data_IF_567483336778
#
_entry.id   IF_567483336778
#
_cell.length_a   1.000
_cell.length_b   1.000
_cell.length_c   1.000
_cell.angle_alpha   90.00
_cell.angle_beta   90.00
_cell.angle_gamma   90.00
#
_symmetry.space_group_name_H-M   'P 1'
#
loop_
_entity.id
_entity.type
_entity.pdbx_description
1 polymer ?
#
# COMPACT_ATOMS: atom_id res chain seq x y z
N UNK A 1 16.48 18.36 -7.71
CA UNK A 1 15.93 18.68 -6.04
C UNK A 1 15.83 17.16 -5.30
N UNK A 2 16.60 17.58 -3.96
CA UNK A 2 16.79 16.23 -3.67
C UNK A 2 15.26 16.09 -2.48
N UNK A 3 14.25 14.80 -2.78
CA UNK A 3 12.91 14.62 -2.14
C UNK A 3 13.25 14.81 -0.53
N UNK A 4 12.22 15.78 -0.48
CA UNK A 4 12.34 15.72 0.96
C UNK A 4 11.86 14.55 2.42
N UNK A 5 12.51 14.06 2.75
CA UNK A 5 11.94 12.69 3.41
C UNK A 5 11.64 13.52 4.96
N UNK A 6 10.43 12.87 5.54
CA UNK A 6 9.93 13.30 7.05
C UNK A 6 9.90 12.09 7.55
N UNK A 7 9.97 12.07 9.01
CA UNK A 7 9.82 11.14 9.79
C UNK A 7 8.03 10.96 10.08
N UNK A 8 7.87 9.71 10.49
CA UNK A 8 6.24 9.44 10.72
C UNK A 8 6.34 9.65 12.12
N UNK A 9 5.57 10.40 12.85
CA UNK A 9 5.68 9.98 14.36
C UNK A 9 4.71 9.45 14.72
N UNK A 10 5.20 8.66 16.25
CA UNK A 10 4.42 7.46 16.91
C UNK A 10 4.05 6.25 15.78
N UNK A 11 4.83 6.12 14.79
CA UNK A 11 4.71 4.62 14.20
C UNK A 11 5.79 3.76 14.33
N UNK A 12 5.37 2.60 14.62
CA UNK A 12 6.08 1.61 14.65
C UNK A 12 6.70 0.71 13.82
N UNK A 13 7.53 0.53 13.10
CA UNK A 13 8.50 -0.54 12.18
C UNK A 13 7.69 -1.94 12.57
N UNK A 14 6.73 -2.31 11.03
CA UNK A 14 6.23 -4.09 11.57
C UNK A 14 7.66 -4.97 11.30
N UNK A 15 8.82 -4.54 11.00
CA UNK A 15 9.63 -5.58 10.75
C UNK A 15 10.36 -5.75 12.14
N UNK A 16 11.25 -4.17 12.93
CA UNK A 16 11.89 -4.53 13.68
C UNK A 16 11.06 -3.54 15.19
N UNK A 17 9.83 -3.21 15.01
CA UNK A 17 8.88 -2.78 16.17
C UNK A 17 9.56 -1.89 16.58
N UNK A 18 10.74 -0.93 16.18
CA UNK A 18 10.77 -0.20 16.77
C UNK A 18 9.82 1.38 16.59
N UNK A 19 9.53 2.32 17.28
CA UNK A 19 8.82 3.46 17.04
C UNK A 19 9.72 4.96 16.91
N UNK A 20 9.19 5.22 15.43
CA UNK A 20 9.65 7.09 14.96
C UNK A 20 10.71 6.69 14.17
N UNK A 21 10.82 5.50 14.26
CA UNK A 21 12.07 4.97 13.00
C UNK A 21 11.98 5.27 11.22
N UNK A 22 10.54 5.30 10.81
CA UNK A 22 10.11 5.13 9.59
C UNK A 22 10.09 6.53 8.77
N UNK A 23 10.35 6.78 7.82
CA UNK A 23 10.65 7.57 6.93
C UNK A 23 9.58 7.71 5.50
N UNK A 24 8.65 8.68 5.18
CA UNK A 24 7.77 8.67 4.04
C UNK A 24 8.42 9.93 3.56
N UNK A 25 8.29 9.68 1.82
CA UNK A 25 8.33 10.21 0.86
C UNK A 25 7.32 10.32 -0.45
N UNK A 26 7.38 11.04 -1.29
CA UNK A 26 6.54 10.99 -2.77
C UNK A 26 8.33 11.09 -3.59
N UNK A 27 8.58 9.82 -4.53
CA UNK A 27 8.59 9.96 -5.70
C UNK A 27 8.24 9.33 -6.38
N UNK A 28 8.00 10.22 -7.62
CA UNK A 28 7.39 10.32 -9.24
C UNK A 28 6.24 9.97 -8.70
N UNK A 29 5.50 10.27 -8.04
CA UNK A 29 3.64 10.50 -7.49
C UNK A 29 3.71 9.16 -6.79
N UNK A 30 4.71 8.45 -6.42
CA UNK A 30 4.87 6.98 -5.51
C UNK A 30 4.86 7.00 -4.09
N UNK A 31 3.87 6.99 -2.99
CA UNK A 31 4.52 6.96 -1.64
C UNK A 31 5.60 6.11 -0.81
N UNK A 32 6.54 6.75 -0.98
CA UNK A 32 7.09 5.84 -0.04
C UNK A 32 7.74 5.63 1.30
N UNK A 33 7.74 4.24 2.03
CA UNK A 33 8.40 4.33 3.34
C UNK A 33 9.82 3.61 3.79
N UNK A 34 10.34 3.85 4.71
CA UNK A 34 11.75 3.66 4.81
C UNK A 34 11.91 3.21 6.46
N UNK A 35 12.17 2.39 7.21
CA UNK A 35 12.53 2.08 8.18
C UNK A 35 14.47 2.42 8.48
N UNK A 36 14.70 3.29 9.34
CA UNK A 36 15.91 3.74 9.22
C UNK A 36 17.05 2.66 10.34
N UNK A 37 16.63 1.47 11.08
CA UNK A 37 16.89 0.85 11.87
C UNK A 37 17.36 -0.49 11.56
N UNK A 38 16.42 -0.78 9.94
CA UNK A 38 16.57 -2.32 10.17
C UNK A 38 16.42 -2.31 7.73
N UNK A 39 16.09 -1.26 7.70
CA UNK A 39 16.38 -0.59 6.32
C UNK A 39 14.97 -1.67 5.57
N UNK A 40 14.27 -1.68 5.86
CA UNK A 40 12.39 -1.93 5.79
C UNK A 40 12.25 -1.05 5.15
N UNK A 41 11.41 -1.15 3.60
CA UNK A 41 10.78 -0.20 2.79
C UNK A 41 9.38 -0.77 2.26
N UNK A 42 8.76 -0.09 1.89
CA UNK A 42 7.74 -0.17 1.77
C UNK A 42 6.83 0.91 0.51
N UNK A 43 5.96 0.34 -0.63
CA UNK A 43 5.65 1.48 -1.55
C UNK A 43 3.93 1.59 -1.52
N UNK A 44 3.66 2.64 -0.91
CA UNK A 44 2.02 2.47 -0.86
C UNK A 44 1.79 3.34 -1.96
N UNK A 45 1.05 2.28 -2.94
CA UNK A 45 0.42 2.57 -4.26
C UNK A 45 -0.71 3.13 -3.94
N UNK A 46 -1.35 4.28 -4.23
CA UNK A 46 -2.92 4.62 -4.30
C UNK A 46 -3.05 3.21 -5.28
N UNK A 47 -4.45 2.85 -4.03
CA UNK A 47 -5.07 1.91 -3.94
C UNK A 47 -6.38 2.26 -5.23
N UNK A 48 -5.85 3.12 -6.41
CA UNK A 48 -6.69 2.51 -7.61
C UNK A 48 -6.44 1.71 -8.24
N UNK A 49 -6.13 0.66 -7.86
CA UNK A 49 -5.78 -0.39 -9.06
C UNK A 49 -5.98 -1.64 -8.15
N UNK A 50 -6.09 -2.47 -8.15
CA UNK A 50 -6.48 -4.03 -7.68
C UNK A 50 -6.84 -4.76 -6.32
N UNK A 51 -8.57 -4.49 -6.51
CA UNK A 51 -8.71 -5.51 -5.58
C UNK A 51 -10.24 -5.31 -5.86
N UNK A 52 -10.49 -5.70 -7.19
CA UNK A 52 -12.05 -5.70 -8.24
C UNK A 52 -12.30 -7.50 -7.87
N UNK A 53 -12.31 -8.00 -6.55
CA UNK A 53 -12.80 -9.31 -5.96
C UNK A 53 -13.94 -9.36 -6.02
N UNK A 54 -14.77 -8.56 -7.11
CA UNK A 54 -15.96 -8.52 -7.17
C UNK A 54 -16.42 -8.75 -8.95
N UNK A 55 -16.27 -9.99 -9.40
CA UNK A 55 -17.60 -10.37 -10.45
C UNK A 55 -17.19 -11.25 -10.87
N UNK A 56 -17.53 -12.91 -10.19
CA UNK A 56 -17.90 -13.76 -10.33
C UNK A 56 -19.12 -14.33 -9.78
N UNK A 57 -19.97 -13.63 -9.39
CA UNK A 57 -21.66 -14.52 -9.14
C UNK A 57 -22.13 -13.59 -10.24
N UNK A 58 -22.75 -13.90 -11.69
CA UNK A 58 -23.69 -13.90 -12.41
C UNK A 58 -23.39 -15.45 -13.05
N UNK A 59 -24.42 -16.23 -13.33
CA UNK A 59 -25.34 -16.75 -14.46
C UNK A 59 -26.19 -17.77 -13.34
N UNK A 60 -27.39 -17.27 -13.23
CA UNK A 60 -28.66 -17.96 -13.13
C UNK A 60 -29.45 -17.38 -14.22
N UNK A 61 -29.06 -17.95 -15.31
CA UNK A 61 -29.77 -18.26 -16.96
C UNK A 61 -30.95 -19.68 -16.68
N UNK A 62 -32.12 -19.25 -16.57
CA UNK A 62 -33.22 -20.10 -16.62
C UNK A 62 -33.54 -19.99 -18.23
N UNK A 63 -32.98 -20.99 -18.98
CA UNK A 63 -33.85 -21.08 -20.62
C UNK A 63 -34.29 -22.21 -20.63
N UNK A 64 -35.59 -22.09 -20.55
CA UNK A 64 -36.61 -23.07 -20.73
C UNK A 64 -36.84 -23.06 -22.18
N UNK A 65 -36.42 -24.21 -23.17
CA UNK A 65 -37.10 -24.15 -24.59
C UNK A 65 -38.37 -25.07 -24.15
N UNK A 66 -39.10 -24.60 -25.47
CA UNK A 66 -40.52 -25.84 -25.89
C UNK A 66 -40.48 -27.08 -25.40
#
# INVERSE_FOLDING_TARGET
MKAKKRFIAGASCPQCSQQDTLRWWIDNNIELVECVDCDYTEQRKPQSVEKNKHSEQEMIGIFKPE
#
